data_IF_632450113568
#
_entry.id   IF_632450113568
#
_cell.length_a   1.000
_cell.length_b   1.000
_cell.length_c   1.000
_cell.angle_alpha   90.00
_cell.angle_beta   90.00
_cell.angle_gamma   90.00
#
_symmetry.space_group_name_H-M   'P 1'
#
loop_
_entity.id
_entity.type
_entity.pdbx_description
1 polymer ?
#
# COMPACT_ATOMS: atom_id res chain seq x y z
N UNK A 1 -21.35 2.49 32.47
CA UNK A 1 -20.34 1.47 32.01
C UNK A 1 -18.98 2.14 31.85
N UNK A 2 -18.02 1.70 32.18
CA UNK A 2 -16.80 2.88 32.21
C UNK A 2 -16.35 3.49 31.35
N UNK A 3 -15.42 4.37 31.14
CA UNK A 3 -15.08 5.16 30.06
C UNK A 3 -13.65 4.06 29.90
N UNK A 4 -12.90 3.84 30.51
CA UNK A 4 -11.74 3.00 30.67
C UNK A 4 -11.64 2.27 29.40
N UNK A 5 -13.25 1.05 29.82
CA UNK A 5 -13.42 0.29 28.63
C UNK A 5 -13.49 0.72 27.25
N UNK A 6 -13.97 1.71 27.13
CA UNK A 6 -14.15 2.54 25.71
C UNK A 6 -12.97 3.03 25.21
N UNK A 7 -11.97 3.59 26.02
CA UNK A 7 -10.59 3.76 25.37
C UNK A 7 -9.56 3.00 24.96
N UNK A 8 -9.71 1.62 25.62
CA UNK A 8 -9.21 0.10 24.97
C UNK A 8 -9.51 -0.23 23.83
N UNK A 9 -10.90 0.18 24.00
CA UNK A 9 -11.56 -0.55 22.46
C UNK A 9 -10.90 0.89 21.25
N UNK A 10 -10.71 1.85 21.22
CA UNK A 10 -10.34 3.18 20.65
C UNK A 10 -8.68 2.27 19.96
N UNK A 11 -8.18 2.70 20.94
CA UNK A 11 -6.37 2.13 21.27
C UNK A 11 -5.89 0.59 20.41
N UNK A 12 -7.03 -0.42 21.08
CA UNK A 12 -7.20 -1.45 19.88
C UNK A 12 -7.28 -1.26 18.18
N UNK A 13 -7.85 -0.80 17.85
CA UNK A 13 -8.40 -0.32 16.63
C UNK A 13 -7.37 0.51 15.93
N UNK A 14 -6.89 1.79 16.62
CA UNK A 14 -5.38 2.67 16.02
C UNK A 14 -4.54 1.35 16.18
N UNK A 15 -4.43 0.69 17.17
CA UNK A 15 -3.50 -0.08 16.89
C UNK A 15 -3.57 -0.87 15.57
N UNK A 16 -4.48 -1.62 15.27
CA UNK A 16 -4.41 -2.54 14.47
C UNK A 16 -4.29 -1.88 13.04
N UNK A 17 -5.52 -0.53 12.60
CA UNK A 17 -4.99 0.16 11.73
C UNK A 17 -3.59 0.51 11.21
N UNK A 18 -2.74 0.97 12.69
CA UNK A 18 -1.15 1.53 12.27
C UNK A 18 -0.55 0.36 12.14
N UNK A 19 -0.66 -1.07 12.46
CA UNK A 19 0.21 -2.35 11.76
C UNK A 19 -0.48 -2.09 9.94
N UNK A 20 -1.82 -2.21 9.95
CA UNK A 20 -2.85 -2.38 8.43
C UNK A 20 -1.50 -1.34 7.66
N UNK A 21 -1.40 -0.16 7.91
CA UNK A 21 -1.04 0.89 7.51
C UNK A 21 0.66 0.54 7.27
N UNK A 22 1.87 0.35 8.24
CA UNK A 22 2.84 -0.13 8.13
C UNK A 22 3.68 -1.09 7.35
N UNK A 23 2.38 -2.33 7.10
CA UNK A 23 2.26 -3.13 6.18
C UNK A 23 2.03 -2.71 4.93
N UNK A 24 1.33 -2.01 4.53
CA UNK A 24 1.09 -1.56 2.89
C UNK A 24 1.56 -0.77 2.66
N UNK A 25 2.37 0.49 3.75
CA UNK A 25 3.33 1.51 3.21
C UNK A 25 4.54 0.78 2.50
N UNK A 26 5.63 -0.71 2.80
CA UNK A 26 6.44 -0.95 1.91
C UNK A 26 5.77 -1.87 0.91
N UNK A 27 4.72 -2.12 0.86
CA UNK A 27 3.68 -2.78 -0.44
C UNK A 27 3.90 -1.87 -1.39
N UNK A 28 3.16 -0.57 -1.19
CA UNK A 28 2.99 0.39 -1.91
C UNK A 28 4.27 1.02 -2.59
N UNK A 29 5.67 1.21 -2.11
CA UNK A 29 7.13 1.06 -2.23
C UNK A 29 7.53 0.18 -2.90
N UNK A 30 7.66 -1.49 -3.30
CA UNK A 30 7.49 -2.50 -4.01
C UNK A 30 6.48 -2.36 -5.75
N UNK A 31 5.40 -1.91 -5.38
CA UNK A 31 4.69 -1.79 -6.62
C UNK A 31 5.51 -0.25 -7.21
N UNK A 32 6.04 0.73 -6.52
CA UNK A 32 6.48 1.94 -7.02
C UNK A 32 8.07 0.95 -7.99
N UNK A 33 8.85 0.20 -7.31
CA UNK A 33 9.78 -0.36 -7.66
C UNK A 33 9.56 -1.15 -9.27
N UNK A 34 8.84 -2.35 -9.43
CA UNK A 34 7.85 -3.17 -9.88
C UNK A 34 7.43 -1.76 -11.05
N UNK A 35 6.59 -0.62 -11.05
CA UNK A 35 6.54 0.06 -12.17
C UNK A 35 7.77 0.81 -12.90
N UNK A 36 8.50 1.03 -12.23
CA UNK A 36 9.66 1.57 -12.58
C UNK A 36 10.65 0.53 -13.40
N UNK A 37 10.61 -0.59 -13.14
CA UNK A 37 11.21 -1.35 -13.77
C UNK A 37 10.59 -1.97 -14.83
N UNK A 38 9.20 -2.14 -15.28
CA UNK A 38 8.78 -2.12 -16.58
C UNK A 38 8.80 -1.00 -17.43
N UNK A 39 9.22 0.58 -16.64
CA UNK A 39 9.37 1.59 -17.18
C UNK A 39 10.92 1.36 -18.23
N UNK A 40 12.04 1.27 -17.37
CA UNK A 40 12.94 1.08 -17.59
C UNK A 40 13.06 -0.36 -18.85
N UNK A 41 12.71 -1.24 -18.70
CA UNK A 41 12.58 -2.18 -19.46
C UNK A 41 12.06 -1.71 -21.25
N UNK A 42 10.69 -1.32 -20.80
CA UNK A 42 10.04 -0.29 -21.80
C UNK A 42 11.28 0.14 -22.93
N UNK A 43 12.06 1.36 -22.24
CA UNK A 43 13.11 1.70 -22.78
C UNK A 43 14.04 1.22 -23.52
N UNK A 44 14.25 -0.14 -22.64
CA UNK A 44 14.98 -0.71 -23.73
C UNK A 44 14.84 -1.47 -24.83
N UNK A 45 13.84 -1.59 -24.62
CA UNK A 45 12.83 -2.40 -26.04
C UNK A 45 13.21 -4.15 -26.06
N UNK A 46 13.18 -4.13 -24.66
CA UNK A 46 13.33 -5.76 -24.42
C UNK A 46 12.08 -6.31 -23.74
N UNK A 47 11.29 -7.37 -24.76
CA UNK A 47 10.29 -8.16 -23.98
C UNK A 47 10.34 -8.54 -22.69
N UNK A 48 9.94 -8.47 -21.56
CA UNK A 48 9.76 -8.87 -20.05
C UNK A 48 9.57 -10.20 -20.22
N UNK A 49 10.26 -11.15 -19.79
CA UNK A 49 9.75 -13.04 -19.48
C UNK A 49 10.36 -12.88 -17.76
N UNK A 50 8.76 -13.29 -17.42
CA UNK A 50 8.79 -13.09 -15.96
C UNK A 50 7.90 -14.19 -15.42
N UNK A 51 8.31 -15.16 -14.39
CA UNK A 51 7.37 -15.87 -14.21
C UNK A 51 5.62 -15.32 -13.10
N UNK A 52 5.01 -15.72 -13.17
CA UNK A 52 3.81 -15.07 -12.90
C UNK A 52 2.97 -16.07 -12.15
N UNK A 53 3.21 -15.89 -10.85
CA UNK A 53 2.26 -16.51 -9.87
C UNK A 53 0.73 -17.11 -10.35
N UNK A 54 0.08 -18.02 -10.87
CA UNK A 54 -1.28 -17.96 -11.34
C UNK A 54 -2.03 -18.67 -9.97
N UNK A 55 -1.25 -19.64 -9.69
CA UNK A 55 -1.89 -20.46 -8.20
C UNK A 55 -0.71 -20.92 -6.95
N UNK A 56 -0.89 -20.83 -5.81
CA UNK A 56 -0.09 -21.25 -5.09
C UNK A 56 0.75 -22.48 -5.14
N UNK A 57 2.12 -21.69 -5.30
CA UNK A 57 3.36 -23.03 -6.33
C UNK A 57 3.09 -22.83 -7.52
N UNK A 58 1.97 -22.56 -8.31
CA UNK A 58 2.06 -22.43 -9.69
C UNK A 58 2.37 -21.32 -10.27
N UNK A 59 3.57 -21.29 -11.02
CA UNK A 59 3.76 -20.31 -11.94
C UNK A 59 3.87 -20.46 -13.29
N UNK A 60 3.36 -19.76 -14.31
CA UNK A 60 3.68 -19.66 -15.40
C UNK A 60 4.36 -18.38 -15.82
N UNK A 61 5.04 -19.07 -16.82
CA UNK A 61 6.27 -18.21 -17.52
C UNK A 61 5.34 -17.00 -18.40
N UNK A 62 4.93 -15.71 -18.26
CA UNK A 62 4.18 -14.77 -18.63
C UNK A 62 5.75 -14.28 -19.85
N UNK A 63 5.22 -13.56 -21.52
CA UNK A 63 5.85 -12.92 -21.74
C UNK A 63 5.28 -11.55 -22.43
N UNK A 64 6.16 -10.19 -21.65
CA UNK A 64 4.96 -8.92 -21.76
C UNK A 64 6.09 -7.80 -22.35
N UNK A 65 4.97 -7.76 -23.27
CA UNK A 65 5.56 -7.20 -24.70
C UNK A 65 5.26 -5.46 -24.57
N UNK A 66 5.70 -4.57 -24.56
CA UNK A 66 5.65 -3.47 -24.33
C UNK A 66 4.22 -2.89 -23.81
N UNK A 67 4.50 -2.84 -22.54
CA UNK A 67 2.97 -2.58 -22.14
C UNK A 67 3.02 -1.18 -21.50
N UNK A 68 1.86 0.00 -21.63
CA UNK A 68 2.12 1.52 -21.61
C UNK A 68 1.45 1.85 -20.35
N UNK A 69 0.19 0.54 -19.77
CA UNK A 69 -0.55 0.70 -19.12
C UNK A 69 -0.34 0.00 -17.65
N UNK A 70 -0.92 -0.20 -16.46
CA UNK A 70 -1.11 -1.16 -15.67
C UNK A 70 -2.19 -1.20 -15.04
N UNK A 71 -2.77 -2.29 -14.34
CA UNK A 71 -3.89 -2.35 -14.04
C UNK A 71 -3.65 -2.44 -12.45
N UNK A 72 -4.85 -0.81 -11.49
CA UNK A 72 -4.23 -0.86 -9.75
C UNK A 72 -5.90 -1.37 -9.69
N UNK A 73 -5.27 -1.69 -8.25
CA UNK A 73 -6.90 -2.15 -7.54
C UNK A 73 -6.55 -1.12 -6.71
N UNK A 74 -7.93 -0.34 -6.77
CA UNK A 74 -8.19 0.45 -5.70
C UNK A 74 -8.92 0.49 -3.99
N UNK A 75 -9.26 -0.99 -3.98
CA UNK A 75 -10.36 -1.51 -3.04
C UNK A 75 -11.63 -1.37 -3.35
N UNK A 76 -11.98 -2.10 -3.13
CA UNK A 76 -13.84 -1.93 -2.89
C UNK A 76 -13.98 -2.67 -4.34
N UNK A 77 -13.59 -3.78 -4.61
CA UNK A 77 -13.74 -4.49 -5.76
C UNK A 77 -13.66 -3.72 -7.41
N UNK A 78 -12.44 -2.61 -7.04
CA UNK A 78 -12.84 -1.60 -8.36
C UNK A 78 -10.93 -1.61 -8.91
N UNK A 79 -11.26 -2.26 -10.01
CA UNK A 79 -10.06 -2.12 -10.74
C UNK A 79 -9.58 -1.24 -11.68
N UNK A 80 -8.57 -0.07 -11.71
CA UNK A 80 -8.22 0.74 -12.82
C UNK A 80 -7.07 0.60 -13.58
N UNK A 81 -7.35 0.87 -14.82
CA UNK A 81 -6.10 0.76 -15.75
C UNK A 81 -5.57 2.23 -15.90
N UNK A 82 -4.50 2.28 -15.52
CA UNK A 82 -3.76 4.05 -15.54
C UNK A 82 -2.24 3.76 -16.57
N UNK A 83 -2.08 4.53 -17.04
CA UNK A 83 -0.67 4.67 -17.81
C UNK A 83 0.72 4.84 -16.75
N UNK A 84 2.05 4.37 -16.86
CA UNK A 84 2.89 4.00 -15.86
C UNK A 84 3.35 5.23 -15.60
N UNK A 85 3.05 6.63 -16.10
CA UNK A 85 3.65 7.62 -15.41
C UNK A 85 2.18 8.11 -14.11
N UNK A 86 0.78 7.96 -14.40
CA UNK A 86 0.08 8.16 -13.94
C UNK A 86 -0.39 6.89 -12.34
N UNK A 87 -0.08 5.47 -13.02
CA UNK A 87 0.21 5.18 -11.55
C UNK A 87 1.44 5.51 -10.73
N UNK A 88 2.58 5.55 -11.14
CA UNK A 88 3.72 6.31 -10.24
C UNK A 88 3.16 7.41 -9.09
N UNK A 89 2.50 8.40 -10.07
CA UNK A 89 1.65 9.32 -9.13
C UNK A 89 0.82 9.03 -8.27
N UNK A 90 -0.25 8.21 -8.72
CA UNK A 90 -1.11 7.50 -7.44
C UNK A 90 -0.34 6.92 -6.44
N UNK A 91 0.27 6.22 -7.15
CA UNK A 91 1.28 5.88 -5.71
C UNK A 91 2.08 6.49 -5.22
N UNK A 92 2.33 7.43 -5.29
CA UNK A 92 3.43 8.10 -4.41
C UNK A 92 2.27 8.76 -3.69
N UNK A 93 1.22 9.46 -4.09
CA UNK A 93 0.27 10.18 -3.56
C UNK A 93 -0.29 9.23 -2.31
N UNK A 94 -0.42 7.94 -2.63
CA UNK A 94 -1.31 6.43 -2.02
C UNK A 94 -0.46 6.77 -0.94
N UNK A 95 1.07 6.69 -0.96
CA UNK A 95 2.20 6.16 -0.17
C UNK A 95 2.36 7.73 0.76
N UNK A 96 2.71 9.03 0.53
CA UNK A 96 2.48 10.09 0.93
C UNK A 96 1.22 10.28 2.21
N UNK A 97 -0.22 9.81 1.71
CA UNK A 97 -1.36 9.42 2.86
C UNK A 97 -1.08 8.52 3.50
N UNK A 98 -0.59 7.15 3.02
CA UNK A 98 -0.44 6.40 4.44
C UNK A 98 0.42 6.97 4.91
N UNK A 99 1.43 7.61 5.11
CA UNK A 99 2.44 7.71 6.33
C UNK A 99 2.10 9.15 6.90
N UNK A 100 1.11 10.17 6.40
CA UNK A 100 0.79 11.22 6.99
C UNK A 100 -0.28 10.48 8.16
N UNK A 101 -1.12 9.22 7.75
CA UNK A 101 -2.21 9.30 8.39
C UNK A 101 -1.71 8.06 9.43
N UNK A 102 -0.66 7.41 8.93
CA UNK A 102 0.04 6.71 10.30
C UNK A 102 0.50 7.99 11.21
N UNK A 103 1.40 8.88 10.93
CA UNK A 103 2.07 9.93 12.16
C UNK A 103 0.67 10.42 12.83
N UNK A 104 -0.67 10.99 11.94
CA UNK A 104 -1.65 11.07 13.13
C UNK A 104 -2.27 9.67 13.98
N UNK A 105 -2.04 8.94 13.54
CA UNK A 105 -2.50 7.80 14.11
C UNK A 105 -1.80 7.62 15.52
N UNK A 106 -0.39 7.70 15.26
CA UNK A 106 0.76 7.90 16.32
C UNK A 106 0.63 8.95 17.26
N UNK A 107 -0.04 9.97 16.63
CA UNK A 107 -0.12 11.15 17.83
C UNK A 107 -1.60 10.79 18.61
N UNK A 108 -2.38 10.39 17.87
CA UNK A 108 -3.88 9.70 18.58
C UNK A 108 -3.21 8.99 19.50
N UNK A 109 -2.58 7.90 19.32
CA UNK A 109 -2.30 7.13 20.53
C UNK A 109 -1.65 7.33 21.73
N UNK A 110 -0.52 8.32 21.26
CA UNK A 110 -0.03 9.11 22.33
C UNK A 110 -1.04 9.87 23.16
N UNK A 111 -2.06 10.81 22.56
CA UNK A 111 -3.06 11.43 22.81
C UNK A 111 -3.69 10.67 23.75
N UNK A 112 -4.31 9.37 23.78
CA UNK A 112 -4.54 8.62 24.39
C UNK A 112 -3.85 7.98 25.33
N UNK A 113 -2.84 7.81 25.26
CA UNK A 113 -2.28 7.29 26.80
C UNK A 113 -1.55 8.25 27.42
N UNK A 114 -1.39 9.45 27.04
CA UNK A 114 -1.32 10.83 28.23
C UNK A 114 -2.54 10.74 28.88
N UNK A 115 -3.70 11.15 28.24
CA UNK A 115 -5.34 11.02 29.16
C UNK A 115 -5.39 9.97 29.99
N UNK A 116 -5.00 8.46 29.71
CA UNK A 116 -4.98 7.62 30.72
C UNK A 116 -3.99 7.36 31.84
N UNK A 117 -2.82 8.85 31.79
CA UNK A 117 -1.85 8.86 32.53
C UNK A 117 -2.38 10.01 33.65
N UNK A 118 -3.00 10.72 33.56
CA UNK A 118 -3.40 12.33 34.06
C UNK A 118 -4.64 11.74 35.22
N UNK A 119 -5.08 10.99 34.73
CA UNK A 119 -6.65 10.26 35.75
C UNK A 119 -6.37 9.38 36.44
#
# INVERSE_FOLDING_TARGET
>A
MCRLQQYKVVEMKLLAQQRDLQAKVPDIEKCLDVVATLQAKKDSGEALLTDFEVFEGIYARARIDNTDSVCLWLGANVMLEYSCEEATSLLRNNLENAKASLEVLVGDLQFLRDQLTIT
#
